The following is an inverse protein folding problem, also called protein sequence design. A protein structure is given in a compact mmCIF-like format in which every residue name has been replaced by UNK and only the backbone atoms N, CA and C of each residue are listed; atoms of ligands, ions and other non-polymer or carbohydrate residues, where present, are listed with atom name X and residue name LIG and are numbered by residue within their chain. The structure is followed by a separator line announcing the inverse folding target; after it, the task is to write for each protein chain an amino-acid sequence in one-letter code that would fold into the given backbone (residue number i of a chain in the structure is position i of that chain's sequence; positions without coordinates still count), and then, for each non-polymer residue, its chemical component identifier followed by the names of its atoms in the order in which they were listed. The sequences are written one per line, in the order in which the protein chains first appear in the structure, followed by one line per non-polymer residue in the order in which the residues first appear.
data_IF_294263779840
#
_entry.id   IF_294263779840
#
_cell.length_a   1.000
_cell.length_b   1.000
_cell.length_c   1.000
_cell.angle_alpha   90.00
_cell.angle_beta   90.00
_cell.angle_gamma   90.00
#
_symmetry.space_group_name_H-M   'P 1'
#
loop_
_entity.id
_entity.type
_entity.pdbx_description
1 polymer ?
#
# COMPACT_ATOMS: atom_id res chain seq x y z
N UNK A 1 -33.12 -23.44 -28.02
CA UNK A 1 -32.98 -23.25 -26.54
C UNK A 1 -31.32 -23.31 -26.33
N UNK A 2 -30.88 -21.83 -26.10
CA UNK A 2 -29.60 -21.34 -26.81
C UNK A 2 -29.48 -20.72 -24.94
N UNK A 3 -28.54 -21.56 -24.41
CA UNK A 3 -27.77 -21.62 -23.07
C UNK A 3 -27.13 -20.10 -22.98
N UNK A 4 -28.05 -19.30 -22.22
CA UNK A 4 -26.56 -17.87 -21.39
C UNK A 4 -25.56 -18.99 -20.86
N UNK A 5 -24.44 -19.28 -21.05
CA UNK A 5 -23.14 -19.84 -20.05
C UNK A 5 -22.75 -17.69 -19.93
N UNK A 6 -23.63 -17.59 -18.62
CA UNK A 6 -23.78 -16.41 -18.59
C UNK A 6 -22.76 -16.32 -17.33
N UNK A 7 -21.85 -14.39 -16.94
CA UNK A 7 -20.91 -14.64 -16.13
C UNK A 7 -20.79 -15.40 -14.49
N UNK A 8 -22.30 -15.75 -14.39
CA UNK A 8 -23.02 -16.43 -12.68
C UNK A 8 -21.91 -18.00 -13.18
N UNK A 9 -21.94 -18.85 -14.10
CA UNK A 9 -21.56 -19.76 -14.58
C UNK A 9 -20.00 -19.94 -13.76
N UNK A 10 -19.13 -18.62 -14.15
CA UNK A 10 -17.39 -18.79 -14.01
C UNK A 10 -17.52 -18.08 -12.10
N UNK A 11 -18.23 -17.39 -12.04
CA UNK A 11 -17.94 -16.90 -10.80
C UNK A 11 -18.49 -18.44 -9.92
N UNK A 12 -19.55 -19.28 -10.05
CA UNK A 12 -19.63 -20.39 -9.18
C UNK A 12 -18.06 -21.23 -9.26
N UNK A 13 -17.54 -21.38 -9.95
CA UNK A 13 -16.05 -22.01 -10.19
C UNK A 13 -14.91 -21.58 -9.37
N UNK A 14 -15.20 -20.15 -9.08
CA UNK A 14 -14.10 -19.39 -8.36
C UNK A 14 -14.82 -19.74 -6.70
N UNK A 15 -13.78 -20.26 -6.13
CA UNK A 15 -13.66 -20.28 -4.48
C UNK A 15 -13.46 -19.01 -3.84
N UNK A 16 -14.04 -19.04 -2.66
CA UNK A 16 -14.06 -18.03 -1.70
C UNK A 16 -13.29 -17.46 -1.37
N UNK A 17 -12.63 -16.67 -1.62
CA UNK A 17 -11.30 -16.09 -0.93
C UNK A 17 -11.02 -15.59 0.67
N UNK A 18 -12.51 -14.56 0.17
CA UNK A 18 -12.65 -13.42 1.48
C UNK A 18 -14.00 -13.95 2.17
N UNK A 19 -13.85 -13.85 3.43
CA UNK A 19 -15.31 -13.91 4.24
C UNK A 19 -15.53 -12.54 4.35
N UNK A 20 -17.05 -13.14 4.55
CA UNK A 20 -17.96 -11.70 4.77
C UNK A 20 -17.02 -10.83 5.78
N UNK A 21 -16.46 -11.35 7.32
CA UNK A 21 -15.69 -10.73 8.72
C UNK A 21 -14.51 -10.08 7.45
N UNK A 22 -13.47 -10.50 6.92
CA UNK A 22 -12.48 -9.98 6.39
C UNK A 22 -12.92 -9.08 5.07
N UNK A 23 -14.77 -9.08 4.64
CA UNK A 23 -14.98 -7.94 3.59
C UNK A 23 -14.70 -6.39 4.61
N UNK A 24 -15.82 -6.91 5.99
CA UNK A 24 -16.30 -5.84 6.36
C UNK A 24 -15.19 -5.31 6.88
N UNK A 25 -14.38 -6.20 7.70
CA UNK A 25 -13.04 -5.27 7.60
C UNK A 25 -11.77 -4.28 6.73
N UNK A 26 -12.37 -4.70 5.67
CA UNK A 26 -11.85 -4.05 4.38
C UNK A 26 -12.40 -3.64 3.95
N UNK A 27 -13.80 -2.85 3.83
CA UNK A 27 -14.49 -1.79 3.67
C UNK A 27 -14.28 -0.23 4.87
N UNK A 28 -13.56 -0.79 6.32
CA UNK A 28 -13.46 0.29 7.10
C UNK A 28 -12.29 1.63 6.84
N UNK A 29 -13.04 2.42 7.67
CA UNK A 29 -11.67 3.57 6.83
C UNK A 29 -10.64 3.07 8.06
N UNK A 30 -9.49 3.66 6.99
CA UNK A 30 -7.92 3.37 7.28
C UNK A 30 -7.58 4.47 8.63
N UNK A 31 -6.92 3.73 9.88
CA UNK A 31 -6.81 4.59 10.91
C UNK A 31 -5.00 5.02 10.94
N UNK A 32 -4.65 5.58 11.69
CA UNK A 32 -3.12 5.85 12.19
C UNK A 32 -2.58 4.84 12.65
N UNK A 33 -2.77 4.14 13.38
CA UNK A 33 -2.38 2.22 13.75
C UNK A 33 -1.88 1.91 13.32
N UNK A 34 -3.02 1.48 11.58
CA UNK A 34 -2.54 0.56 10.41
C UNK A 34 -1.29 1.57 10.40
N UNK A 35 -1.20 2.81 9.64
CA UNK A 35 0.15 3.79 9.56
C UNK A 35 1.12 3.36 9.86
N UNK A 36 1.02 3.14 11.17
CA UNK A 36 2.72 3.43 11.81
C UNK A 36 3.13 2.07 12.19
N UNK A 37 1.77 1.02 12.03
CA UNK A 37 2.57 -0.74 11.78
C UNK A 37 2.89 -0.65 10.59
N UNK A 38 2.29 -0.15 9.57
CA UNK A 38 3.01 -0.45 8.03
C UNK A 38 4.18 0.29 7.86
N UNK A 39 4.63 1.64 8.44
CA UNK A 39 6.02 2.14 8.72
C UNK A 39 6.75 1.40 9.44
N UNK A 40 6.71 0.63 10.90
CA UNK A 40 7.20 -0.22 11.68
C UNK A 40 7.91 -1.18 11.04
N UNK A 41 7.20 -2.08 9.96
CA UNK A 41 7.17 -3.12 9.15
C UNK A 41 8.15 -2.87 7.80
N UNK A 42 8.51 -1.38 7.57
CA UNK A 42 9.35 -1.20 6.32
C UNK A 42 10.48 -1.57 6.57
N UNK A 43 11.59 -1.93 6.26
CA UNK A 43 13.50 -2.05 6.36
C UNK A 43 14.07 -0.51 6.03
N UNK A 44 14.72 -0.67 7.41
CA UNK A 44 14.99 1.22 8.02
C UNK A 44 15.88 1.49 6.24
N UNK A 45 16.50 0.73 5.62
CA UNK A 45 17.18 1.55 4.66
C UNK A 45 16.45 1.12 3.21
N UNK A 46 15.25 0.71 2.91
CA UNK A 46 14.63 0.32 1.98
C UNK A 46 14.76 1.96 1.05
N UNK A 47 14.92 1.79 -0.29
CA UNK A 47 15.33 2.72 -1.62
C UNK A 47 14.37 3.84 -1.15
N UNK A 48 15.29 4.70 -0.94
CA UNK A 48 14.65 6.64 -0.60
C UNK A 48 14.48 6.88 -2.22
N UNK A 49 13.24 8.05 -1.78
CA UNK A 49 12.53 8.58 -3.31
C UNK A 49 13.40 9.50 -3.54
N UNK A 50 13.13 10.51 -4.73
CA UNK A 50 13.60 10.92 -4.83
C UNK A 50 14.29 12.54 -3.98
N UNK A 51 13.31 12.54 -2.96
CA UNK A 51 13.31 13.05 -1.85
C UNK A 51 14.46 12.81 -0.52
N UNK A 52 15.44 11.93 -0.86
CA UNK A 52 16.15 11.02 -0.20
C UNK A 52 16.51 10.88 0.84
N UNK A 53 14.63 10.34 1.44
CA UNK A 53 14.77 10.30 2.78
C UNK A 53 14.56 8.67 2.92
N UNK A 54 14.63 8.24 3.35
CA UNK A 54 14.60 6.39 3.96
C UNK A 54 13.58 6.42 4.83
N UNK A 55 13.37 5.37 5.30
CA UNK A 55 12.16 4.66 5.93
C UNK A 55 12.63 4.82 7.38
N UNK A 56 14.06 4.90 7.00
CA UNK A 56 14.46 5.13 8.69
C UNK A 56 14.54 6.51 9.25
N UNK A 57 14.42 7.72 8.36
CA UNK A 57 13.71 8.94 8.66
C UNK A 57 12.66 9.30 8.99
N UNK A 58 11.50 8.62 8.79
CA UNK A 58 10.21 8.58 9.27
C UNK A 58 10.14 8.04 10.58
N UNK A 59 10.48 6.59 10.25
CA UNK A 59 10.95 6.03 11.85
C UNK A 59 11.47 6.57 12.87
N UNK A 60 12.88 7.05 13.02
CA UNK A 60 13.75 8.13 13.88
C UNK A 60 12.57 9.29 14.11
N UNK A 61 12.28 10.12 13.51
CA UNK A 61 11.20 11.71 13.09
C UNK A 61 10.04 11.25 13.82
N UNK A 62 9.07 10.68 13.68
CA UNK A 62 7.79 10.32 13.29
C UNK A 62 6.91 11.24 14.57
N UNK A 63 7.75 11.29 16.02
CA UNK A 63 7.42 12.19 16.95
C UNK A 63 7.27 13.85 16.23
N UNK A 64 7.85 14.49 15.24
CA UNK A 64 8.28 15.28 14.41
C UNK A 64 7.24 15.46 13.10
N UNK A 65 6.89 14.88 12.61
CA UNK A 65 6.27 14.60 10.92
C UNK A 65 5.20 13.72 11.00
N UNK A 66 5.13 12.56 12.26
CA UNK A 66 3.91 11.98 12.17
C UNK A 66 2.70 12.14 11.74
N UNK A 67 2.18 13.71 12.47
CA UNK A 67 0.96 14.32 12.35
C UNK A 67 0.63 14.71 10.97
N UNK A 68 1.41 15.30 10.15
CA UNK A 68 1.40 16.22 8.86
C UNK A 68 1.53 14.64 8.09
N UNK A 69 2.70 13.39 8.04
CA UNK A 69 2.49 12.08 7.15
C UNK A 69 1.17 11.70 7.21
N UNK A 70 0.81 11.35 8.57
CA UNK A 70 -0.46 10.73 8.87
C UNK A 70 -1.74 11.37 8.31
N UNK A 71 -2.09 12.47 8.88
CA UNK A 71 -3.30 13.20 7.95
C UNK A 71 -3.16 13.57 6.26
N UNK A 72 -1.97 13.13 5.94
CA UNK A 72 -1.97 13.18 4.29
C UNK A 72 -2.03 11.85 3.99
N UNK A 73 -1.57 11.00 4.22
CA UNK A 73 -1.71 9.42 4.16
C UNK A 73 -3.75 9.17 4.21
N UNK A 74 -4.41 9.70 5.31
CA UNK A 74 -5.57 9.19 5.68
C UNK A 74 -6.46 10.19 4.98
N UNK A 75 -5.59 10.90 4.37
CA UNK A 75 -6.82 12.05 3.79
C UNK A 75 -6.77 11.17 2.09
N UNK A 76 -5.76 10.64 1.75
CA UNK A 76 -6.13 10.23 0.38
C UNK A 76 -6.33 8.55 0.75
N UNK A 77 -6.06 7.89 1.49
CA UNK A 77 -6.65 6.27 2.22
C UNK A 77 -7.86 6.35 1.89
N UNK A 78 -8.54 7.58 2.71
CA UNK A 78 -10.17 7.52 2.88
C UNK A 78 -10.82 8.47 1.70
N UNK A 79 -10.19 8.63 0.48
CA UNK A 79 -11.11 8.78 -0.20
C UNK A 79 -11.11 10.42 -0.46
N UNK A 80 -10.18 11.30 0.41
CA UNK A 80 -10.31 12.78 0.32
C UNK A 80 -9.32 13.19 -0.54
N UNK A 81 -8.35 12.88 -0.83
CA UNK A 81 -7.44 13.25 -1.16
C UNK A 81 -6.79 12.34 -2.63
N UNK A 82 -5.76 13.27 -3.31
CA UNK A 82 -5.07 12.82 -4.68
C UNK A 82 -3.36 11.86 -4.18
N UNK A 83 -3.33 10.78 -4.80
CA UNK A 83 -1.58 10.80 -4.98
C UNK A 83 -0.97 11.44 -5.78
N UNK A 84 -1.64 12.23 -6.59
CA UNK A 84 -1.29 12.92 -7.83
C UNK A 84 0.37 13.43 -7.13
N UNK A 85 0.28 14.11 -6.52
CA UNK A 85 1.43 14.93 -6.12
C UNK A 85 2.81 14.38 -5.26
N UNK A 86 2.40 12.79 -5.17
CA UNK A 86 3.39 12.45 -4.53
C UNK A 86 4.01 10.56 -5.89
N UNK A 87 3.23 10.77 -6.82
CA UNK A 87 3.10 9.76 -7.84
C UNK A 87 4.37 10.34 -9.11
N UNK A 88 5.37 10.46 -8.22
CA UNK A 88 6.93 10.54 -9.12
C UNK A 88 7.63 9.28 -8.91
N UNK A 89 7.92 8.82 -9.47
CA UNK A 89 8.35 7.29 -9.21
C UNK A 89 10.45 7.99 -9.89
N UNK A 90 11.34 7.46 -9.02
CA UNK A 90 12.30 7.83 -9.55
C UNK A 90 13.04 6.11 -10.27
N UNK A 91 13.04 6.15 -11.74
CA UNK A 91 13.76 4.76 -12.29
C UNK A 91 15.50 4.64 -12.11
N UNK A 92 15.81 3.87 -11.28
CA UNK A 92 17.34 3.22 -11.06
C UNK A 92 17.33 2.24 -11.88
N UNK A 93 18.79 1.76 -12.20
CA UNK A 93 18.84 0.57 -13.36
C UNK A 93 20.16 0.01 -12.20
N UNK A 94 19.20 -1.23 -11.64
CA UNK A 94 20.55 -1.88 -10.50
C UNK A 94 21.30 -3.37 -11.20
N UNK A 95 22.80 -3.18 -12.32
CA UNK A 95 22.70 -4.16 -13.15
C UNK A 95 23.11 -5.41 -11.98
N UNK A 96 22.45 -6.50 -13.10
CA UNK A 96 22.85 -7.56 -12.27
C UNK A 96 24.02 -8.48 -12.45
N UNK A 97 24.26 -9.04 -11.33
CA UNK A 97 25.59 -9.34 -10.90
C UNK A 97 25.55 -10.97 -11.71
N UNK A 98 26.35 -11.24 -12.13
CA UNK A 98 25.93 -12.55 -13.27
C UNK A 98 26.44 -14.22 -12.18
N UNK A 99 27.20 -13.63 -11.25
CA UNK A 99 27.42 -14.70 -10.45
C UNK A 99 27.24 -13.85 -8.84
N UNK A 100 26.46 -14.43 -8.50
CA UNK A 100 26.15 -13.91 -6.61
C UNK A 100 27.20 -14.84 -5.92
N UNK A 101 27.72 -14.15 -4.79
CA UNK A 101 28.26 -14.78 -3.72
C UNK A 101 27.41 -15.41 -2.53
#
# INVERSE_FOLDING_TARGET
MMGSCGFDDILEAVQLAVTSEMNARLLLHFKREELEKALGQMFPTKSSRMDGMLALFYQKYWRVVGDDVTNFCLNILNGRGSVQTINHTLLTLIPKTECPA
#
